data_IF_994389351833
#
_entry.id   IF_994389351833
#
_cell.length_a   1.000
_cell.length_b   1.000
_cell.length_c   1.000
_cell.angle_alpha   90.00
_cell.angle_beta   90.00
_cell.angle_gamma   90.00
#
_symmetry.space_group_name_H-M   'P 1'
#
loop_
_entity.id
_entity.type
_entity.pdbx_description
1 polymer ?
#
# COMPACT_ATOMS: atom_id res chain seq x y z
N UNK A 1 51.29 21.22 42.75
CA UNK A 1 51.56 22.73 41.43
C UNK A 1 50.66 21.74 40.63
N UNK A 2 49.54 22.81 40.55
CA UNK A 2 49.26 23.74 39.80
C UNK A 2 48.74 23.78 38.39
N UNK A 3 47.60 23.86 38.44
CA UNK A 3 47.06 24.14 36.97
C UNK A 3 47.40 25.43 36.23
N UNK A 4 47.20 25.63 35.20
CA UNK A 4 46.50 26.39 34.78
C UNK A 4 45.95 26.53 33.52
N UNK A 5 44.48 26.65 32.96
CA UNK A 5 43.89 28.13 31.87
C UNK A 5 43.92 27.48 30.61
N UNK A 6 42.66 27.66 29.85
CA UNK A 6 42.69 28.68 28.50
C UNK A 6 41.86 27.57 27.75
N UNK A 7 41.07 27.98 26.87
CA UNK A 7 40.40 29.73 26.84
C UNK A 7 38.65 29.38 26.20
N UNK A 8 37.94 30.34 26.56
CA UNK A 8 36.56 30.54 26.42
C UNK A 8 36.33 31.46 25.74
N UNK A 9 36.17 31.37 24.30
CA UNK A 9 35.67 32.14 23.24
C UNK A 9 34.14 32.24 23.22
N UNK A 10 33.89 33.44 24.02
CA UNK A 10 32.59 34.05 23.17
C UNK A 10 32.50 34.26 22.01
N UNK A 11 31.63 34.26 21.40
CA UNK A 11 30.85 34.50 20.78
C UNK A 11 29.84 35.58 20.99
N UNK A 12 29.52 36.92 20.10
CA UNK A 12 29.13 38.20 20.25
C UNK A 12 27.50 37.93 20.27
N UNK A 13 26.63 38.61 21.12
CA UNK A 13 25.12 38.62 20.83
C UNK A 13 24.96 39.98 20.24
N UNK A 14 24.01 39.71 18.89
CA UNK A 14 23.11 40.78 18.49
C UNK A 14 22.88 40.99 17.18
N UNK A 15 21.79 41.56 16.88
CA UNK A 15 20.49 42.62 17.22
C UNK A 15 19.44 42.16 17.28
N UNK A 16 18.74 42.47 18.60
CA UNK A 16 16.91 42.38 18.68
C UNK A 16 16.88 43.55 17.40
N UNK A 17 16.10 43.56 16.64
CA UNK A 17 15.23 44.45 16.02
C UNK A 17 13.89 44.57 16.10
N UNK A 18 13.17 45.06 16.68
CA UNK A 18 11.18 45.24 16.74
C UNK A 18 10.83 46.01 15.88
N UNK A 19 10.08 45.52 15.51
CA UNK A 19 8.70 46.15 14.89
C UNK A 19 8.52 47.23 13.48
N UNK A 20 8.10 46.88 12.68
CA UNK A 20 6.85 47.35 11.66
C UNK A 20 5.94 46.78 11.31
N UNK A 21 4.75 47.24 10.99
CA UNK A 21 3.32 46.63 10.57
C UNK A 21 3.25 46.93 9.49
N UNK A 22 2.68 46.23 8.56
CA UNK A 22 1.76 46.62 7.35
C UNK A 22 2.53 45.92 6.19
N UNK A 23 1.24 44.63 6.16
CA UNK A 23 0.57 44.47 4.67
C UNK A 23 0.19 42.67 4.66
N UNK A 24 -1.18 43.12 5.32
CA UNK A 24 -2.01 41.76 5.12
C UNK A 24 -2.60 41.55 3.67
N UNK A 25 -2.32 40.99 3.00
CA UNK A 25 -2.51 40.92 1.34
C UNK A 25 -2.42 39.69 0.97
N UNK A 26 -3.34 38.72 1.47
CA UNK A 26 -4.04 38.01 0.39
C UNK A 26 -3.15 36.84 -0.39
N UNK A 27 -1.80 36.44 0.19
CA UNK A 27 -1.58 35.26 -0.71
C UNK A 27 -1.42 33.51 0.16
N UNK A 28 -3.24 33.77 -0.02
CA UNK A 28 -3.88 32.65 0.84
C UNK A 28 -4.51 31.44 -0.83
N UNK A 29 -3.87 31.98 -1.80
CA UNK A 29 -3.98 30.63 -2.89
C UNK A 29 -2.51 30.41 -3.61
N UNK A 30 -1.75 30.30 -2.90
CA UNK A 30 -0.39 29.66 -3.94
C UNK A 30 -0.32 27.89 -3.48
N UNK A 31 -1.17 27.61 -3.20
CA UNK A 31 -1.33 25.80 -2.83
C UNK A 31 -2.02 25.36 -4.18
N UNK A 32 -2.71 25.93 -4.96
CA UNK A 32 -3.25 25.33 -5.88
C UNK A 32 -2.99 24.84 -6.93
N UNK A 33 -1.38 25.86 -6.95
CA UNK A 33 -0.82 25.14 -8.50
C UNK A 33 -0.17 24.37 -8.42
N UNK A 34 0.13 23.23 -7.33
CA UNK A 34 0.98 22.30 -7.07
C UNK A 34 0.11 21.08 -7.14
N UNK A 35 -1.27 21.51 -7.15
CA UNK A 35 -2.61 20.26 -7.46
C UNK A 35 -2.83 20.55 -9.09
N UNK A 36 -2.42 21.69 -9.54
CA UNK A 36 -2.94 21.83 -11.54
C UNK A 36 -2.39 20.56 -12.08
N UNK A 37 -0.99 19.89 -11.73
CA UNK A 37 -0.72 18.60 -12.49
C UNK A 37 -1.35 17.65 -11.73
N UNK A 38 -1.72 17.37 -10.81
CA UNK A 38 -2.60 16.29 -9.91
C UNK A 38 -4.44 16.27 -11.09
N UNK A 39 -4.89 17.28 -11.49
CA UNK A 39 -5.79 17.94 -11.43
C UNK A 39 -6.61 16.66 -12.65
N UNK A 40 -5.59 16.43 -13.83
CA UNK A 40 -6.03 15.34 -15.18
C UNK A 40 -6.15 13.97 -14.55
N UNK A 41 -5.40 13.94 -13.50
CA UNK A 41 -5.64 12.08 -12.82
C UNK A 41 -6.87 12.42 -11.61
N UNK A 42 -6.51 12.90 -11.33
CA UNK A 42 -8.17 13.71 -10.84
C UNK A 42 -9.36 13.67 -11.11
N UNK A 43 -9.42 14.60 -12.50
CA UNK A 43 -10.47 14.60 -13.07
C UNK A 43 -10.51 13.12 -14.02
N UNK A 44 -9.67 12.12 -14.35
CA UNK A 44 -9.87 11.09 -15.35
C UNK A 44 -10.20 10.27 -14.10
N UNK A 45 -10.08 10.30 -12.75
CA UNK A 45 -10.75 9.68 -11.94
C UNK A 45 -11.99 10.12 -11.26
N UNK A 46 -12.54 10.80 -11.66
CA UNK A 46 -13.59 12.29 -11.51
C UNK A 46 -15.08 12.07 -12.62
N UNK A 47 -14.11 11.63 -13.78
CA UNK A 47 -14.93 11.98 -15.29
C UNK A 47 -14.86 10.48 -15.46
N UNK A 48 -14.56 9.48 -14.68
CA UNK A 48 -15.05 7.81 -15.06
C UNK A 48 -16.06 7.79 -14.51
N UNK A 49 -17.28 7.27 -15.46
CA UNK A 49 -18.48 7.45 -15.10
C UNK A 49 -18.60 6.08 -14.15
N UNK A 50 -19.48 6.23 -13.35
CA UNK A 50 -19.64 5.14 -11.82
C UNK A 50 -19.57 3.89 -12.20
N UNK A 51 -19.78 3.59 -13.46
CA UNK A 51 -19.66 2.10 -13.65
C UNK A 51 -18.11 1.78 -14.09
N UNK A 52 -17.31 2.70 -14.84
CA UNK A 52 -15.91 3.01 -15.73
C UNK A 52 -15.27 2.38 -14.07
N UNK A 53 -15.19 3.36 -12.70
CA UNK A 53 -14.28 3.25 -11.62
C UNK A 53 -14.71 1.42 -11.05
N UNK A 54 -15.85 1.49 -11.11
CA UNK A 54 -16.18 0.02 -10.27
C UNK A 54 -15.40 -0.93 -10.72
N UNK A 55 -15.90 -0.98 -12.02
CA UNK A 55 -15.15 -1.94 -12.94
C UNK A 55 -13.69 -2.23 -12.64
N UNK A 56 -12.79 -0.98 -12.54
CA UNK A 56 -11.48 -0.45 -12.63
C UNK A 56 -11.07 -1.52 -11.34
N UNK A 57 -12.14 -0.83 -10.35
CA UNK A 57 -11.65 -1.62 -8.68
C UNK A 57 -11.68 -2.54 -8.90
N UNK A 58 -12.58 -3.56 -9.72
CA UNK A 58 -12.39 -4.67 -9.46
C UNK A 58 -11.64 -5.61 -10.42
N UNK A 59 -11.12 -5.07 -10.99
CA UNK A 59 -10.16 -5.49 -12.45
C UNK A 59 -8.56 -5.26 -11.49
N UNK A 60 -8.15 -4.19 -10.79
CA UNK A 60 -7.65 -4.12 -10.05
C UNK A 60 -7.11 -5.12 -8.82
N UNK A 61 -8.19 -5.34 -8.10
CA UNK A 61 -8.55 -5.94 -7.05
C UNK A 61 -8.18 -7.26 -7.97
N UNK A 62 -8.64 -7.89 -8.75
CA UNK A 62 -8.55 -8.93 -9.04
C UNK A 62 -7.06 -9.34 -10.06
N UNK A 63 -6.69 -8.57 -10.38
CA UNK A 63 -4.92 -8.61 -11.06
C UNK A 63 -4.36 -8.45 -9.57
N UNK A 64 -4.34 -8.34 -8.64
CA UNK A 64 -3.28 -8.58 -7.40
C UNK A 64 -3.85 -9.71 -6.89
N UNK A 65 -4.66 -10.00 -7.07
CA UNK A 65 -4.81 -11.58 -6.03
C UNK A 65 -5.04 -12.73 -6.84
N UNK A 66 -4.71 -12.05 -7.96
CA UNK A 66 -4.73 -13.75 -9.27
C UNK A 66 -3.51 -13.95 -8.85
N UNK A 67 -2.09 -13.43 -9.30
CA UNK A 67 -1.03 -13.49 -8.68
C UNK A 67 -0.17 -12.61 -7.58
N UNK A 68 -0.31 -12.90 -6.41
CA UNK A 68 0.73 -11.75 -5.45
C UNK A 68 1.63 -11.36 -5.57
N UNK A 69 2.55 -11.95 -6.06
CA UNK A 69 3.86 -12.06 -6.24
C UNK A 69 4.21 -11.57 -7.75
N UNK A 70 3.50 -11.99 -8.27
CA UNK A 70 3.84 -11.05 -9.68
C UNK A 70 3.29 -9.99 -9.89
N UNK A 71 2.29 -9.54 -9.08
CA UNK A 71 1.01 -7.78 -8.98
C UNK A 71 2.70 -6.86 -8.03
N UNK A 72 3.29 -8.27 -7.15
CA UNK A 72 4.17 -6.99 -6.24
C UNK A 72 5.22 -6.55 -7.47
N UNK A 73 5.78 -7.37 -7.80
CA UNK A 73 6.82 -7.19 -8.73
C UNK A 73 6.67 -5.96 -10.17
N UNK A 74 5.73 -6.69 -10.44
CA UNK A 74 5.34 -5.71 -11.90
C UNK A 74 4.84 -4.48 -10.99
N UNK A 75 4.26 -4.17 -9.78
CA UNK A 75 4.62 -2.80 -8.98
C UNK A 75 6.13 -2.21 -9.03
N UNK A 76 6.66 -3.11 -8.51
CA UNK A 76 8.08 -2.45 -8.11
C UNK A 76 8.88 -1.77 -9.77
N UNK A 77 8.81 -3.28 -10.31
CA UNK A 77 9.62 -2.77 -11.64
C UNK A 77 8.97 -1.54 -12.47
N UNK A 78 7.47 -1.94 -13.00
CA UNK A 78 6.44 -1.10 -13.55
C UNK A 78 6.44 0.16 -13.40
N UNK A 79 6.47 0.72 -11.67
CA UNK A 79 6.10 1.41 -11.09
C UNK A 79 7.90 2.67 -11.13
N UNK A 80 8.60 1.13 -11.25
CA UNK A 80 10.10 1.69 -10.91
C UNK A 80 10.49 2.44 -12.23
N UNK A 81 10.30 2.00 -13.07
CA UNK A 81 10.26 2.39 -15.02
C UNK A 81 10.08 3.93 -14.91
N UNK A 82 8.45 3.51 -14.49
CA UNK A 82 7.36 4.80 -14.57
C UNK A 82 7.93 6.20 -13.99
N UNK A 83 8.40 6.05 -12.59
CA UNK A 83 9.03 6.92 -11.95
C UNK A 83 10.60 7.34 -12.63
N UNK A 84 11.18 6.45 -12.75
CA UNK A 84 12.64 6.86 -13.74
C UNK A 84 11.74 7.88 -14.67
N UNK A 85 11.63 7.29 -15.71
CA UNK A 85 11.09 8.10 -16.85
C UNK A 85 10.37 9.75 -16.52
N UNK A 86 9.67 9.75 -15.46
CA UNK A 86 8.95 10.95 -14.89
C UNK A 86 10.26 11.62 -14.28
N UNK A 87 10.90 11.56 -13.82
CA UNK A 87 12.03 12.40 -12.83
C UNK A 87 13.52 12.26 -13.61
N UNK A 88 13.99 11.43 -14.70
CA UNK A 88 15.26 11.18 -15.32
C UNK A 88 15.65 12.66 -15.55
N UNK A 89 14.74 13.67 -16.37
CA UNK A 89 14.87 14.99 -16.60
C UNK A 89 15.40 16.16 -16.33
N UNK A 90 14.78 15.86 -14.50
CA UNK A 90 14.50 16.93 -13.74
C UNK A 90 15.73 16.84 -12.14
N UNK A 91 15.47 15.55 -11.92
CA UNK A 91 15.87 15.23 -10.87
C UNK A 91 17.26 14.39 -11.38
N UNK A 92 18.67 15.27 -10.48
CA UNK A 92 19.72 14.51 -11.22
C UNK A 92 19.93 13.45 -9.35
N UNK A 93 19.09 12.88 -9.13
CA UNK A 93 19.57 11.86 -8.12
C UNK A 93 18.76 10.55 -8.80
N UNK A 94 17.70 10.46 -10.02
CA UNK A 94 17.16 10.02 -10.68
C UNK A 94 17.78 9.27 -11.89
N UNK A 95 19.51 9.18 -11.42
CA UNK A 95 19.94 9.17 -12.80
C UNK A 95 20.01 7.93 -13.86
N UNK A 96 19.90 6.78 -13.34
CA UNK A 96 19.34 4.96 -13.91
C UNK A 96 18.22 4.61 -13.37
N UNK A 97 17.67 3.73 -14.46
CA UNK A 97 16.70 2.81 -14.08
C UNK A 97 16.35 2.28 -12.75
N UNK A 98 17.55 1.67 -12.29
CA UNK A 98 17.62 0.78 -11.01
C UNK A 98 17.38 2.06 -9.63
N UNK A 99 17.49 3.72 -9.95
CA UNK A 99 17.40 4.34 -9.55
C UNK A 99 15.27 4.30 -8.37
N UNK A 100 15.18 4.36 -9.91
CA UNK A 100 13.18 4.39 -9.63
C UNK A 100 12.86 3.17 -8.95
N UNK A 101 13.55 2.39 -9.57
CA UNK A 101 13.16 0.33 -8.98
C UNK A 101 13.30 0.56 -7.67
N UNK A 102 14.96 1.11 -7.48
CA UNK A 102 14.94 1.25 -5.46
C UNK A 102 13.66 2.13 -4.73
N UNK A 103 13.84 2.98 -5.61
CA UNK A 103 13.12 4.05 -4.66
C UNK A 103 11.49 3.65 -4.40
N UNK A 104 10.97 2.96 -5.72
CA UNK A 104 9.69 2.22 -5.55
C UNK A 104 9.49 0.72 -4.71
N UNK A 105 10.39 0.10 -4.78
CA UNK A 105 10.19 -0.72 -3.70
C UNK A 105 10.65 -0.23 -2.02
N UNK A 106 11.60 0.80 -1.95
CA UNK A 106 11.35 1.61 -0.68
C UNK A 106 10.34 1.72 0.14
N UNK A 107 9.15 2.77 -1.39
CA UNK A 107 8.09 3.42 -1.06
C UNK A 107 6.86 1.77 -0.51
N UNK A 108 7.31 0.55 -0.57
CA UNK A 108 6.27 -0.51 0.10
C UNK A 108 6.92 -0.68 1.45
N UNK A 109 7.51 0.19 2.16
CA UNK A 109 7.52 0.29 3.72
C UNK A 109 7.38 1.96 4.11
N UNK A 110 8.79 2.02 4.55
CA UNK A 110 8.94 3.29 4.93
C UNK A 110 9.48 4.24 4.10
N UNK A 111 9.85 3.92 3.21
CA UNK A 111 10.39 4.98 2.03
C UNK A 111 12.02 5.11 2.41
N UNK A 112 12.66 4.72 2.77
CA UNK A 112 14.22 4.87 3.10
C UNK A 112 14.66 5.17 1.64
N UNK A 113 14.90 6.18 1.31
CA UNK A 113 15.95 6.48 -0.25
C UNK A 113 16.44 7.84 0.47
N UNK A 114 17.38 8.11 -0.65
CA UNK A 114 17.82 9.63 -0.84
C UNK A 114 17.33 10.24 -1.79
N UNK A 115 16.35 9.40 -2.43
CA UNK A 115 15.43 9.94 -3.65
C UNK A 115 14.55 10.46 -3.53
N UNK A 116 14.26 11.82 -3.74
CA UNK A 116 12.48 12.15 -3.49
C UNK A 116 12.40 12.51 -5.31
N UNK A 117 10.75 12.54 -5.40
CA UNK A 117 10.11 12.88 -6.40
C UNK A 117 10.16 14.47 -6.67
N UNK A 118 10.51 15.09 -7.53
CA UNK A 118 10.75 16.26 -8.05
C UNK A 118 9.80 16.92 -8.89
N UNK A 119 8.97 15.70 -9.80
CA UNK A 119 7.79 16.16 -10.61
C UNK A 119 6.86 15.50 -10.11
N UNK A 120 5.19 16.61 -10.66
CA UNK A 120 4.05 16.03 -9.89
C UNK A 120 4.00 14.43 -10.41
N UNK A 121 4.30 14.02 -11.66
CA UNK A 121 4.10 12.75 -11.99
C UNK A 121 4.52 11.89 -11.00
N UNK A 122 6.13 12.09 -10.65
CA UNK A 122 6.92 11.03 -9.74
C UNK A 122 5.75 11.19 -8.22
N UNK A 123 6.00 12.63 -7.64
CA UNK A 123 4.92 12.67 -6.57
C UNK A 123 3.42 11.78 -6.61
N UNK A 124 3.03 11.96 -7.25
CA UNK A 124 1.28 11.04 -7.89
C UNK A 124 1.87 9.67 -7.85
N UNK A 125 3.33 9.13 -8.42
CA UNK A 125 3.57 7.71 -8.48
C UNK A 125 3.63 7.32 -6.79
N UNK A 126 4.81 8.08 -6.58
CA UNK A 126 5.52 7.72 -5.20
C UNK A 126 4.38 7.75 -4.44
N UNK A 127 2.89 8.54 -4.32
CA UNK A 127 2.00 8.65 -3.29
C UNK A 127 0.98 7.13 -3.53
N UNK A 128 1.18 6.95 -4.59
CA UNK A 128 0.55 5.73 -4.85
C UNK A 128 0.68 4.55 -4.20
N UNK A 129 1.88 4.35 -4.28
CA UNK A 129 2.80 3.53 -4.16
C UNK A 129 2.98 3.36 -3.02
N UNK A 130 3.10 4.39 -2.20
CA UNK A 130 3.65 4.82 -0.40
C UNK A 130 1.69 4.09 0.20
N UNK A 131 0.90 4.66 -0.52
CA UNK A 131 -0.56 4.19 -0.09
C UNK A 131 -0.98 2.77 -0.05
N UNK A 132 -0.74 2.11 -1.31
CA UNK A 132 -1.16 0.55 -1.63
C UNK A 132 0.00 -0.24 -1.80
N UNK A 133 1.26 0.30 -1.67
CA UNK A 133 2.53 -0.80 -1.63
C UNK A 133 2.25 -2.01 -0.44
N UNK A 134 2.45 -0.94 0.84
CA UNK A 134 2.34 -2.03 2.12
C UNK A 134 1.51 -3.11 2.04
N UNK A 135 -0.10 -2.99 1.79
CA UNK A 135 -0.91 -4.00 1.32
C UNK A 135 -0.52 -4.99 0.47
N UNK A 136 0.31 -4.51 -1.16
CA UNK A 136 0.65 -5.52 -1.83
C UNK A 136 1.57 -6.30 -0.97
N UNK A 137 2.65 -5.63 -0.12
CA UNK A 137 3.74 -6.18 0.08
C UNK A 137 3.14 -7.35 1.30
N UNK A 138 2.14 -6.93 1.74
CA UNK A 138 1.62 -7.58 2.97
C UNK A 138 1.24 -9.34 2.78
N UNK A 139 0.73 -9.21 1.28
CA UNK A 139 -0.09 -10.12 0.77
C UNK A 139 0.97 -11.03 -0.22
N UNK A 140 2.20 -10.62 -0.47
CA UNK A 140 3.07 -11.45 -1.43
C UNK A 140 3.37 -12.79 -1.37
N UNK A 141 2.91 -12.97 -0.50
CA UNK A 141 2.93 -14.80 0.23
C UNK A 141 1.87 -15.25 0.33
N UNK A 142 0.75 -15.04 0.37
CA UNK A 142 -0.85 -15.47 -0.11
C UNK A 142 -0.64 -16.37 -0.64
N UNK A 143 -1.35 -17.58 -0.82
CA UNK A 143 -1.57 -18.46 -1.93
C UNK A 143 -2.58 -18.14 -2.98
N UNK A 144 -2.39 -17.99 -4.46
CA UNK A 144 -2.94 -17.62 -5.85
C UNK A 144 -4.08 -17.74 -5.53
N UNK A 145 -5.49 -16.75 -6.08
CA UNK A 145 -6.81 -17.06 -6.30
C UNK A 145 -7.12 -18.10 -6.50
N UNK A 146 -6.60 -19.14 -7.82
CA UNK A 146 -7.31 -20.05 -8.14
C UNK A 146 -6.75 -21.28 -6.49
N UNK A 147 -5.48 -21.28 -6.25
CA UNK A 147 -5.17 -22.37 -5.33
C UNK A 147 -5.84 -21.42 -4.14
N UNK A 148 -6.38 -20.96 -3.10
CA UNK A 148 -7.30 -20.68 -2.42
C UNK A 148 -8.72 -20.87 -2.26
N UNK A 149 -9.09 -20.68 -3.86
CA UNK A 149 -10.57 -20.78 -4.35
C UNK A 149 -10.28 -22.98 -4.03
N UNK A 150 -9.55 -23.25 -4.55
CA UNK A 150 -9.50 -25.00 -4.69
C UNK A 150 -9.15 -25.76 -3.03
N UNK A 151 -8.54 -24.10 -2.43
CA UNK A 151 -8.71 -25.45 -0.93
C UNK A 151 -9.99 -24.77 -0.50
N UNK A 152 -10.30 -23.88 -0.35
CA UNK A 152 -11.66 -23.62 -0.04
C UNK A 152 -12.60 -24.56 -0.77
N UNK A 153 -12.88 -24.93 -1.60
CA UNK A 153 -13.76 -25.95 -2.20
C UNK A 153 -13.18 -27.08 -1.78
N UNK A 154 -11.98 -27.64 -1.74
CA UNK A 154 -11.38 -28.86 -0.64
C UNK A 154 -12.41 -28.88 0.36
N UNK A 155 -11.94 -27.90 1.50
CA UNK A 155 -12.74 -27.77 2.66
C UNK A 155 -14.04 -27.77 2.40
N UNK A 156 -14.77 -27.22 1.91
CA UNK A 156 -16.03 -27.53 1.39
C UNK A 156 -16.80 -28.68 1.54
N UNK A 157 -15.85 -29.29 0.43
CA UNK A 157 -16.00 -31.30 0.21
C UNK A 157 -15.80 -31.59 1.67
N UNK A 158 -14.77 -31.24 2.23
CA UNK A 158 -14.37 -32.28 3.81
C UNK A 158 -15.67 -32.03 4.57
N UNK A 159 -15.71 -31.11 4.87
CA UNK A 159 -17.40 -30.29 5.85
C UNK A 159 -18.70 -31.16 5.44
N UNK A 160 -18.83 -31.13 4.13
CA UNK A 160 -19.86 -32.25 3.72
C UNK A 160 -20.07 -33.51 3.90
N UNK A 161 -18.60 -34.12 3.91
CA UNK A 161 -18.51 -35.53 3.96
C UNK A 161 -18.77 -35.61 5.33
N UNK A 162 -17.74 -35.01 6.34
CA UNK A 162 -18.20 -34.82 7.53
C UNK A 162 -19.60 -34.76 8.30
N UNK A 163 -19.97 -33.83 7.67
CA UNK A 163 -21.58 -33.91 8.28
C UNK A 163 -22.45 -34.60 7.57
N UNK A 164 -22.00 -35.65 6.61
CA UNK A 164 -22.81 -37.15 6.06
C UNK A 164 -22.87 -37.91 7.15
N UNK A 165 -21.17 -38.37 7.84
CA UNK A 165 -20.65 -38.64 8.77
C UNK A 165 -21.27 -38.80 10.12
N UNK A 166 -21.55 -37.71 10.31
CA UNK A 166 -22.39 -37.08 11.29
C UNK A 166 -23.18 -37.14 11.81
N UNK A 167 -24.36 -37.44 10.48
CA UNK A 167 -26.12 -37.70 10.40
C UNK A 167 -25.88 -39.09 10.62
N UNK A 168 -25.15 -39.76 9.86
CA UNK A 168 -25.55 -41.54 9.75
C UNK A 168 -25.15 -42.07 11.37
N UNK A 169 -24.12 -41.17 11.59
CA UNK A 169 -23.40 -41.47 13.19
C UNK A 169 -24.70 -41.38 14.29
N UNK A 170 -25.47 -40.29 14.08
CA UNK A 170 -26.59 -39.79 14.79
C UNK A 170 -27.75 -40.95 14.66
N UNK A 171 -28.40 -41.34 13.21
CA UNK A 171 -28.86 -42.60 13.02
C UNK A 171 -28.65 -43.39 13.60
N UNK A 172 -27.65 -44.06 13.52
CA UNK A 172 -27.19 -45.40 14.41
C UNK A 172 -27.26 -45.32 15.37
N UNK A 173 -26.98 -44.21 16.63
CA UNK A 173 -27.43 -43.80 17.71
C UNK A 173 -28.80 -43.82 18.13
N UNK A 174 -29.63 -43.75 17.58
CA UNK A 174 -31.29 -43.63 17.31
C UNK A 174 -31.62 -45.06 17.70
N UNK A 175 -31.14 -45.63 16.57
CA UNK A 175 -31.51 -47.14 16.55
C UNK A 175 -30.91 -47.97 17.57
N UNK A 176 -29.87 -47.92 18.45
CA UNK A 176 -29.25 -48.31 19.51
C UNK A 176 -30.29 -48.24 20.80
N UNK A 177 -30.43 -46.59 20.85
CA UNK A 177 -31.72 -46.18 22.11
C UNK A 177 -33.10 -46.66 21.64
N UNK A 178 -33.77 -46.79 20.55
CA UNK A 178 -34.85 -47.59 20.14
C UNK A 178 -34.82 -49.51 20.69
N UNK A 179 -33.34 -49.94 20.55
CA UNK A 179 -33.43 -51.25 20.81
C UNK A 179 -33.25 -51.30 22.57
N UNK A 180 -32.82 -49.95 22.98
CA UNK A 180 -32.77 -50.52 24.63
C UNK A 180 -33.68 -50.25 25.36
N UNK A 181 -34.78 -49.41 24.60
CA UNK A 181 -36.28 -49.28 25.48
C UNK A 181 -37.31 -49.80 24.93
N UNK A 182 -36.75 -50.96 24.25
CA UNK A 182 -37.34 -51.71 24.40
C UNK A 182 -37.90 -53.27 25.24
N UNK A 183 -39.38 -53.20 25.56
CA UNK A 183 -39.27 -54.16 27.17
C UNK A 183 -38.46 -55.71 26.80
N UNK A 184 -37.52 -55.80 27.83
CA UNK A 184 -37.03 -57.27 27.36
C UNK A 184 -38.63 -58.28 27.59
N UNK A 185 -38.49 -58.99 27.16
CA UNK A 185 -39.40 -60.39 27.55
C UNK A 185 -38.52 -61.48 28.55
#
# INVERSE_FOLDING_TARGET
MAEPSGDARSQPSGPSGIGSNGSRGLDGLGGLGELVPLLPVALGLLAADDGQYTSLKRDLRRWAKDDPIDALAATVLGGGIAFYLAERERNPACATPWDGILYVATCLSVGYDNLFPTTPTGHAIASLVQTFGPALANMAFDAPAAEARAEAEAERARADEAAAVNRAILARLDDIVRLLSEPRP
#
